data_IF_389400790387
#
_entry.id   IF_389400790387
#
_cell.length_a   1.000
_cell.length_b   1.000
_cell.length_c   1.000
_cell.angle_alpha   90.00
_cell.angle_beta   90.00
_cell.angle_gamma   90.00
#
_symmetry.space_group_name_H-M   'P 1'
#
loop_
_entity.id
_entity.type
_entity.pdbx_description
1 polymer ?
#
# COMPACT_ATOMS: atom_id res chain seq x y z
N UNK A 1 -19.01 -9.03 -10.11
CA UNK A 1 -17.27 -8.59 -9.97
C UNK A 1 -17.20 -7.09 -9.34
N UNK A 2 -16.33 -7.38 -8.26
CA UNK A 2 -16.02 -5.55 -7.73
C UNK A 2 -15.36 -5.00 -8.98
N UNK A 3 -15.73 -3.43 -8.55
CA UNK A 3 -15.55 -2.60 -9.61
C UNK A 3 -13.75 -2.50 -9.31
N UNK A 4 -13.47 -2.08 -10.92
CA UNK A 4 -11.48 -1.95 -10.55
C UNK A 4 -11.49 -0.41 -10.35
N UNK A 5 -10.97 0.17 -9.27
CA UNK A 5 -10.72 1.15 -8.43
C UNK A 5 -9.24 1.95 -8.74
N UNK A 6 -8.37 1.19 -9.03
CA UNK A 6 -7.02 1.23 -9.46
C UNK A 6 -6.57 0.47 -11.21
N UNK A 7 -6.10 1.18 -12.15
CA UNK A 7 -5.52 0.12 -12.89
C UNK A 7 -4.04 1.02 -13.67
N UNK A 8 -3.10 0.21 -13.91
CA UNK A 8 -1.66 0.42 -14.23
C UNK A 8 -1.92 -0.59 -15.72
N UNK A 9 -1.95 0.13 -17.34
CA UNK A 9 -2.32 -0.14 -18.21
C UNK A 9 -1.01 -0.33 -19.12
N UNK A 10 -0.33 -1.00 -19.49
CA UNK A 10 1.04 -1.19 -20.31
C UNK A 10 1.78 0.19 -19.98
N UNK A 11 2.65 -0.03 -18.64
CA UNK A 11 3.18 1.40 -17.89
C UNK A 11 4.82 0.92 -18.55
N UNK A 12 5.37 1.64 -18.78
CA UNK A 12 6.72 1.65 -18.91
C UNK A 12 7.18 2.93 -17.86
N UNK A 13 8.30 2.94 -17.56
CA UNK A 13 8.79 3.75 -16.43
C UNK A 13 10.18 3.73 -16.27
N UNK A 14 10.98 4.50 -15.58
CA UNK A 14 12.70 4.71 -14.98
C UNK A 14 12.71 5.62 -14.93
N UNK A 15 14.02 5.77 -14.11
CA UNK A 15 14.55 6.99 -14.00
C UNK A 15 15.39 7.98 -14.90
N UNK A 16 15.68 9.23 -14.91
CA UNK A 16 15.92 10.13 -16.31
C UNK A 16 16.44 9.07 -17.74
N UNK A 17 17.56 9.45 -17.98
CA UNK A 17 17.20 8.59 -19.61
C UNK A 17 18.15 7.20 -19.12
N UNK A 18 18.07 6.39 -18.48
CA UNK A 18 18.62 5.26 -18.08
C UNK A 18 17.19 4.05 -18.88
N UNK A 19 17.62 2.88 -18.84
CA UNK A 19 16.45 1.54 -19.16
C UNK A 19 15.91 1.67 -18.24
N UNK A 20 14.61 1.22 -18.85
CA UNK A 20 13.39 1.50 -18.17
C UNK A 20 13.63 0.52 -17.20
N UNK A 21 12.82 0.55 -15.70
CA UNK A 21 12.52 -0.35 -14.62
C UNK A 21 11.27 -1.40 -14.91
N UNK A 22 10.29 -0.56 -15.41
CA UNK A 22 8.93 -1.24 -15.84
C UNK A 22 8.72 -1.25 -17.11
N UNK A 23 8.28 -2.12 -17.59
CA UNK A 23 8.38 -2.90 -19.24
C UNK A 23 6.86 -3.11 -20.09
N UNK A 24 6.21 -2.34 -19.59
CA UNK A 24 4.97 -2.50 -20.41
C UNK A 24 4.08 -3.21 -18.85
N UNK A 25 3.93 -2.78 -17.97
CA UNK A 25 3.25 -3.80 -16.57
C UNK A 25 1.69 -2.93 -16.66
N UNK A 26 1.10 -4.23 -16.23
CA UNK A 26 -0.40 -3.68 -16.63
C UNK A 26 -0.77 -4.79 -14.62
N UNK A 27 -1.69 -4.02 -13.74
CA UNK A 27 -2.12 -4.65 -12.58
C UNK A 27 -3.22 -4.01 -12.76
N UNK A 28 -4.71 -4.61 -12.51
CA UNK A 28 -6.04 -3.65 -11.81
C UNK A 28 -5.62 -4.09 -10.09
N UNK A 29 -6.77 -3.17 -9.53
CA UNK A 29 -7.25 -3.21 -7.88
C UNK A 29 -8.75 -2.89 -7.89
N UNK A 30 -9.30 -4.26 -7.27
CA UNK A 30 -10.73 -3.59 -7.49
C UNK A 30 -11.15 -3.26 -5.73
N UNK A 31 -12.14 -2.57 -5.62
CA UNK A 31 -12.83 -2.35 -4.51
C UNK A 31 -12.87 -3.60 -3.36
N UNK A 32 -12.26 -2.84 -1.97
CA UNK A 32 -12.22 -4.16 -0.78
C UNK A 32 -11.51 -5.60 -1.56
N UNK A 33 -10.36 -5.00 -2.32
CA UNK A 33 -9.31 -6.20 -3.02
C UNK A 33 -8.00 -5.71 -1.93
N UNK A 34 -7.13 -6.96 -1.98
CA UNK A 34 -5.76 -6.88 -1.52
C UNK A 34 -4.77 -7.27 -2.68
N UNK A 35 -4.12 -6.71 -3.80
CA UNK A 35 -3.27 -6.78 -4.92
C UNK A 35 -2.31 -6.89 -3.84
N UNK A 36 -1.52 -7.79 -4.46
CA UNK A 36 0.16 -7.46 -3.35
C UNK A 36 1.45 -8.10 -4.45
N UNK A 37 1.98 -7.12 -4.63
CA UNK A 37 3.31 -7.12 -5.87
C UNK A 37 4.63 -7.88 -4.85
N UNK A 38 4.94 -9.44 -5.10
CA UNK A 38 6.20 -9.88 -4.78
C UNK A 38 7.20 -10.83 -5.68
N UNK A 39 8.43 -10.62 -5.56
CA UNK A 39 9.53 -10.63 -6.64
C UNK A 39 10.78 -10.04 -5.69
N UNK A 40 11.62 -10.69 -6.32
CA UNK A 40 13.12 -10.22 -6.12
C UNK A 40 13.38 -8.62 -6.04
N UNK A 41 14.29 -8.13 -5.09
CA UNK A 41 14.81 -6.79 -5.14
C UNK A 41 15.45 -6.06 -6.31
N UNK A 42 15.03 -4.98 -6.68
CA UNK A 42 15.22 -4.53 -8.26
C UNK A 42 14.04 -5.24 -9.32
N UNK A 43 13.20 -5.66 -8.99
CA UNK A 43 12.13 -6.05 -9.60
C UNK A 43 11.49 -5.10 -10.14
N UNK A 44 11.23 -3.79 -9.65
CA UNK A 44 10.34 -2.75 -10.68
C UNK A 44 9.20 -2.18 -8.95
N UNK A 45 9.05 -3.07 -7.74
CA UNK A 45 7.87 -3.29 -7.02
C UNK A 45 7.38 -1.66 -6.61
N UNK A 46 8.18 -1.09 -6.11
CA UNK A 46 8.16 0.49 -5.35
C UNK A 46 8.43 1.49 -6.47
N UNK A 47 8.81 1.27 -7.83
CA UNK A 47 8.55 1.71 -8.93
C UNK A 47 6.86 1.48 -9.06
N UNK A 48 6.21 0.21 -9.16
CA UNK A 48 5.00 0.57 -9.22
C UNK A 48 4.16 1.43 -8.38
N UNK A 49 4.24 1.40 -7.02
CA UNK A 49 3.96 1.84 -6.32
C UNK A 49 4.18 4.09 -6.69
N UNK A 50 5.25 4.05 -6.85
CA UNK A 50 6.07 5.51 -7.29
C UNK A 50 4.68 6.06 -8.70
N UNK A 51 4.76 5.09 -9.68
CA UNK A 51 3.86 5.38 -10.55
C UNK A 51 2.84 5.91 -10.31
N UNK A 52 1.89 4.80 -9.64
CA UNK A 52 0.72 4.87 -9.44
C UNK A 52 0.65 5.85 -8.15
N UNK A 53 1.50 6.35 -7.48
CA UNK A 53 1.21 7.89 -6.75
C UNK A 53 1.65 8.90 -7.11
N UNK A 54 1.94 8.99 -8.39
CA UNK A 54 2.40 10.49 -9.16
C UNK A 54 3.90 10.80 -8.92
N UNK A 55 4.22 9.86 -7.83
CA UNK A 55 6.23 10.00 -7.31
C UNK A 55 6.71 10.47 -8.82
N UNK A 56 6.28 9.39 -9.87
CA UNK A 56 7.33 9.03 -10.95
C UNK A 56 6.43 9.12 -11.97
N UNK A 57 6.51 9.94 -13.17
CA UNK A 57 5.73 9.78 -14.19
C UNK A 57 5.95 8.58 -15.33
N UNK A 58 5.07 7.89 -15.79
CA UNK A 58 5.62 7.14 -16.52
C UNK A 58 6.21 7.88 -17.96
N UNK A 59 6.56 6.50 -18.81
CA UNK A 59 7.40 7.26 -20.48
C UNK A 59 5.99 6.86 -21.44
N UNK A 60 5.35 5.86 -20.65
CA UNK A 60 4.17 5.43 -21.68
C UNK A 60 3.31 4.52 -20.94
N UNK A 61 1.78 4.16 -21.31
CA UNK A 61 0.78 3.58 -20.63
C UNK A 61 -0.27 4.50 -20.35
N UNK A 62 -0.85 3.64 -19.24
CA UNK A 62 -1.66 4.99 -18.02
C UNK A 62 -1.94 4.01 -17.47
N UNK A 63 -2.33 5.46 -16.11
CA UNK A 63 -2.59 5.02 -14.66
C UNK A 63 -4.36 5.35 -14.18
N UNK A 64 -5.08 4.18 -14.17
CA UNK A 64 -6.90 5.05 -14.16
C UNK A 64 -7.12 4.75 -12.96
N UNK A 65 -7.58 5.50 -12.36
CA UNK A 65 -8.02 5.80 -10.68
C UNK A 65 -9.98 6.07 -11.17
N UNK A 66 -10.52 4.89 -10.77
CA UNK A 66 -11.99 4.74 -10.82
C UNK A 66 -12.15 5.15 -12.24
N UNK A 67 -11.95 4.29 -13.39
CA UNK A 67 -11.73 4.57 -14.92
C UNK A 67 -11.74 5.69 -15.34
N UNK A 68 -11.18 7.07 -14.43
CA UNK A 68 -10.69 8.32 -14.86
C UNK A 68 -8.98 8.45 -15.10
N UNK A 69 -8.55 8.34 -16.37
CA UNK A 69 -6.97 8.60 -16.91
C UNK A 69 -6.41 9.90 -15.85
N UNK A 70 -5.39 9.57 -14.88
CA UNK A 70 -4.59 10.20 -13.60
C UNK A 70 -3.13 10.04 -13.63
N UNK A 71 -3.17 9.82 -15.31
CA UNK A 71 -1.54 9.52 -15.70
C UNK A 71 -0.39 11.22 -15.38
N UNK A 72 0.26 10.97 -14.72
CA UNK A 72 1.34 11.84 -14.78
C UNK A 72 0.70 13.13 -13.73
N UNK A 73 -0.54 13.11 -12.57
CA UNK A 73 -1.26 13.67 -12.00
C UNK A 73 0.01 13.58 -10.55
N UNK A 74 0.39 14.71 -10.03
CA UNK A 74 0.87 14.73 -9.05
C UNK A 74 -0.06 14.43 -8.06
N UNK A 75 1.02 13.84 -6.84
CA UNK A 75 0.71 13.39 -5.73
C UNK A 75 -0.56 14.08 -4.85
N UNK A 76 -0.74 15.08 -4.64
CA UNK A 76 -1.51 15.95 -4.22
C UNK A 76 -2.54 16.15 -4.83
N UNK A 77 -3.12 16.02 -6.01
CA UNK A 77 -4.11 15.93 -6.74
C UNK A 77 -4.54 14.37 -6.53
N UNK A 78 -4.03 13.20 -6.73
CA UNK A 78 -4.05 12.05 -5.93
C UNK A 78 -4.73 11.46 -5.03
N UNK A 79 -4.35 12.01 -4.02
CA UNK A 79 -4.78 12.13 -2.48
C UNK A 79 -5.97 12.63 -2.77
N UNK A 80 -6.42 13.98 -3.38
CA UNK A 80 -7.81 14.26 -3.20
C UNK A 80 -8.81 13.68 -4.39
N UNK A 81 -8.19 12.88 -5.17
CA UNK A 81 -8.89 11.83 -5.79
C UNK A 81 -9.07 10.47 -5.07
N UNK A 82 -8.90 10.51 -4.08
CA UNK A 82 -9.12 9.15 -2.79
C UNK A 82 -7.48 8.38 -3.49
N UNK A 83 -6.66 8.39 -3.42
CA UNK A 83 -5.56 7.38 -3.58
C UNK A 83 -4.29 8.01 -2.59
N UNK A 84 -3.99 7.17 -1.59
CA UNK A 84 -3.14 7.36 -0.37
C UNK A 84 -2.14 6.48 -0.63
N UNK A 85 -0.88 7.02 -0.38
CA UNK A 85 0.62 6.32 0.12
C UNK A 85 1.01 6.06 0.84
N UNK A 86 1.51 5.25 1.60
CA UNK A 86 2.06 4.89 2.61
C UNK A 86 3.67 4.56 2.40
N UNK A 87 4.38 5.34 2.27
CA UNK A 87 5.71 5.15 2.07
C UNK A 87 6.72 4.61 2.76
N UNK A 88 7.60 3.45 2.41
CA UNK A 88 8.77 2.53 3.33
C UNK A 88 9.17 3.01 4.58
N UNK A 89 9.30 2.60 5.57
CA UNK A 89 10.05 3.26 6.70
C UNK A 89 8.69 3.58 7.73
N UNK A 90 9.04 4.23 8.68
CA UNK A 90 8.75 5.15 9.97
C UNK A 90 8.22 6.65 9.30
N UNK A 91 6.82 6.82 8.60
CA UNK A 91 6.35 8.17 8.43
C UNK A 91 5.65 9.30 9.75
N UNK A 92 5.59 8.35 10.86
CA UNK A 92 5.24 9.52 11.89
C UNK A 92 6.04 10.18 12.46
N UNK A 93 5.35 11.42 12.80
CA UNK A 93 6.22 12.70 13.29
C UNK A 93 6.40 12.62 14.77
N UNK A 94 7.81 11.76 14.88
CA UNK A 94 7.81 11.60 16.46
C UNK A 94 7.92 12.23 17.39
N UNK A 95 8.15 13.85 17.09
CA UNK A 95 7.99 15.00 17.78
C UNK A 95 5.97 15.70 18.52
N UNK A 96 5.37 15.03 17.19
CA UNK A 96 4.05 14.96 17.39
C UNK A 96 3.47 14.31 17.62
N UNK A 97 2.28 14.38 18.86
CA UNK A 97 1.36 13.45 19.38
C UNK A 97 0.74 12.97 18.50
N UNK A 98 0.13 11.22 18.45
CA UNK A 98 -0.77 11.05 17.83
C UNK A 98 -1.68 11.45 16.94
N UNK A 99 -2.59 12.23 18.33
CA UNK A 99 -3.53 13.85 17.64
C UNK A 99 -3.09 14.29 16.49
N UNK A 100 -2.15 14.79 16.47
CA UNK A 100 -1.19 15.56 15.70
C UNK A 100 -1.12 14.83 14.37
N UNK A 101 -0.43 13.94 14.73
CA UNK A 101 -0.38 13.31 13.06
C UNK A 101 -1.38 12.87 12.22
N UNK A 102 -2.73 12.27 13.06
CA UNK A 102 -3.82 12.08 12.59
C UNK A 102 -4.44 13.04 11.75
N UNK A 103 -4.71 13.98 12.74
CA UNK A 103 -4.82 15.28 12.10
C UNK A 103 -4.73 15.71 10.54
N UNK A 104 -3.17 15.83 10.85
CA UNK A 104 -2.59 16.02 9.97
C UNK A 104 -3.34 15.11 8.30
N UNK A 105 -3.41 14.02 8.63
CA UNK A 105 -3.70 13.17 7.50
C UNK A 105 -5.32 14.00 6.78
N UNK A 106 -6.03 15.00 7.86
CA UNK A 106 -7.38 15.60 7.73
C UNK A 106 -7.21 16.73 7.28
N UNK A 107 -5.79 17.56 6.93
CA UNK A 107 -5.62 18.89 6.65
C UNK A 107 -6.21 19.58 5.57
N UNK A 108 -6.44 19.12 4.47
CA UNK A 108 -7.60 19.51 3.43
C UNK A 108 -9.16 19.29 4.27
N UNK A 109 -9.07 19.05 5.18
CA UNK A 109 -10.89 18.70 5.54
C UNK A 109 -11.36 19.93 6.34
N UNK A 110 -11.86 20.82 5.54
CA UNK A 110 -12.20 22.10 5.45
C UNK A 110 -13.58 22.16 7.17
N UNK A 111 -14.43 20.95 6.46
CA UNK A 111 -15.24 20.72 7.83
C UNK A 111 -15.41 20.08 9.04
N UNK A 112 -15.69 20.97 10.05
CA UNK A 112 -14.90 20.23 11.52
C UNK A 112 -15.92 19.26 11.96
N UNK A 113 -17.40 19.04 11.33
CA UNK A 113 -17.90 18.23 11.80
C UNK A 113 -17.38 16.81 11.77
N UNK A 114 -17.45 16.89 9.49
CA UNK A 114 -16.86 15.84 8.94
C UNK A 114 -15.52 15.39 9.18
N UNK A 115 -14.27 16.24 10.11
CA UNK A 115 -13.00 16.25 10.58
C UNK A 115 -12.85 15.02 11.85
N UNK A 116 -14.11 15.55 12.77
CA UNK A 116 -14.28 15.19 13.69
C UNK A 116 -14.72 13.49 13.79
N UNK A 117 -16.20 13.62 12.57
CA UNK A 117 -16.39 12.16 12.41
C UNK A 117 -15.36 11.16 11.89
N UNK A 118 -14.39 11.89 11.18
CA UNK A 118 -13.18 10.42 10.63
C UNK A 118 -12.33 10.32 11.53
N UNK A 119 -11.94 11.40 12.43
CA UNK A 119 -11.59 11.08 13.77
C UNK A 119 -11.69 10.17 14.82
N UNK A 120 -13.33 9.90 14.91
CA UNK A 120 -13.36 9.11 15.66
C UNK A 120 -13.51 7.21 14.94
N UNK A 121 -13.92 7.57 14.00
CA UNK A 121 -13.90 6.50 12.57
C UNK A 121 -12.48 5.60 12.51
N UNK A 122 -11.18 6.23 12.56
CA UNK A 122 -10.00 5.97 12.78
C UNK A 122 -9.38 5.21 13.93
N UNK A 123 -9.85 6.10 15.26
CA UNK A 123 -9.86 5.55 16.41
C UNK A 123 -10.76 3.81 16.75
N UNK A 124 -11.90 3.93 16.18
CA UNK A 124 -12.37 2.96 16.18
C UNK A 124 -11.79 1.65 15.63
N UNK A 125 -11.34 2.01 13.89
CA UNK A 125 -10.42 0.95 13.56
C UNK A 125 -8.67 0.51 14.19
N UNK A 126 -8.21 1.71 14.99
CA UNK A 126 -7.06 1.48 15.26
C UNK A 126 -7.35 2.10 17.28
N UNK A 127 -7.38 0.92 17.65
CA UNK A 127 -7.36 1.33 19.14
C UNK A 127 -6.15 1.39 20.05
N UNK A 128 -4.90 1.69 19.30
CA UNK A 128 -3.76 2.51 19.80
C UNK A 128 -4.18 3.87 19.03
N UNK A 129 -4.91 3.97 18.69
CA UNK A 129 -4.65 5.66 18.23
C UNK A 129 -5.68 6.22 19.06
N UNK A 130 -7.11 5.37 19.98
CA UNK A 130 -7.69 5.68 20.63
C UNK A 130 -6.45 6.16 21.94
N UNK A 131 -5.97 5.15 22.69
CA UNK A 131 -5.42 4.30 24.00
C UNK A 131 -4.23 5.92 23.86
N UNK A 132 -3.13 5.96 22.44
CA UNK A 132 -2.26 6.70 22.85
C UNK A 132 -2.46 8.24 22.32
N UNK A 133 -3.56 8.80 21.97
CA UNK A 133 -3.91 10.14 21.47
C UNK A 133 -3.46 11.16 21.61
N UNK A 134 -3.25 11.70 23.07
CA UNK A 134 -1.95 12.14 23.94
C UNK A 134 -0.73 12.16 23.57
N UNK A 135 -0.19 10.53 23.11
CA UNK A 135 0.80 10.64 23.83
C UNK A 135 2.53 11.07 22.34
N UNK A 136 3.35 10.91 22.87
CA UNK A 136 4.21 11.50 21.54
C UNK A 136 4.31 10.34 20.70
N UNK A 137 3.97 10.80 19.32
CA UNK A 137 4.23 9.37 18.66
C UNK A 137 5.73 8.77 18.48
N UNK A 138 6.61 9.01 18.61
CA UNK A 138 7.93 8.71 18.82
C UNK A 138 8.12 7.77 20.21
N UNK A 139 7.90 7.83 21.01
CA UNK A 139 7.18 6.80 22.56
C UNK A 139 6.26 5.37 21.70
N UNK A 140 5.94 5.26 21.39
CA UNK A 140 5.21 3.88 20.41
C UNK A 140 5.85 2.98 19.58
N UNK A 141 5.64 1.57 19.73
CA UNK A 141 6.36 0.68 19.05
C UNK A 141 6.23 1.04 17.58
N UNK A 142 7.30 0.18 16.69
CA UNK A 142 6.93 0.18 15.55
C UNK A 142 5.90 -0.18 15.16
N UNK A 143 5.34 -1.32 15.34
CA UNK A 143 4.16 -1.71 15.21
C UNK A 143 2.93 -0.92 15.23
N UNK A 144 2.64 0.02 16.44
CA UNK A 144 2.22 1.09 16.83
C UNK A 144 1.77 2.02 15.92
N UNK A 145 3.01 2.95 15.16
CA UNK A 145 3.68 3.85 14.90
C UNK A 145 2.80 3.75 13.60
N UNK A 146 3.13 2.12 12.76
CA UNK A 146 2.76 1.41 11.70
C UNK A 146 0.98 1.52 11.68
N UNK A 147 0.32 1.74 13.24
CA UNK A 147 -1.48 2.28 13.14
C UNK A 147 -1.67 3.62 13.05
N UNK A 148 -0.63 4.64 13.43
CA UNK A 148 -1.14 5.79 13.01
C UNK A 148 -0.64 6.09 11.71
N UNK A 149 0.26 5.81 11.29
CA UNK A 149 0.33 5.94 9.90
C UNK A 149 -0.81 5.65 8.82
N UNK A 150 -1.34 4.36 9.07
CA UNK A 150 -3.08 3.62 8.42
C UNK A 150 -4.03 5.12 8.72
N UNK A 151 -3.63 5.22 10.00
CA UNK A 151 -4.97 6.22 10.72
C UNK A 151 -4.81 7.71 9.67
N UNK A 152 -3.82 8.12 9.29
CA UNK A 152 -2.93 9.14 8.83
C UNK A 152 -3.78 8.77 7.53
N UNK A 153 -3.57 8.18 6.89
CA UNK A 153 -3.74 7.90 5.44
C UNK A 153 -5.49 7.36 5.48
N UNK A 154 -6.30 7.01 6.01
CA UNK A 154 -7.61 7.13 6.40
C UNK A 154 -8.35 8.31 6.50
N UNK A 155 -7.74 9.47 6.68
CA UNK A 155 -8.39 10.43 6.94
C UNK A 155 -8.88 11.22 5.79
N UNK A 156 -8.45 10.91 4.86
CA UNK A 156 -9.37 11.71 3.53
C UNK A 156 -9.99 10.34 2.51
N UNK A 157 -10.28 9.44 3.51
CA UNK A 157 -11.77 8.32 2.98
C UNK A 157 -10.94 8.10 1.75
N UNK A 158 -9.14 7.18 1.52
CA UNK A 158 -8.92 6.77 -0.08
C UNK A 158 -10.30 5.43 -0.44
N UNK A 159 -10.49 5.41 -1.87
CA UNK A 159 -10.79 4.48 -1.97
C UNK A 159 -9.34 3.04 -2.60
N UNK A 160 -8.59 3.92 -2.27
CA UNK A 160 -7.36 2.66 -2.85
C UNK A 160 -6.37 3.42 -1.26
N UNK A 161 -5.38 2.51 -0.95
CA UNK A 161 -4.13 3.00 -0.48
C UNK A 161 -3.34 1.50 -0.94
N UNK A 162 -1.79 2.01 -1.28
CA UNK A 162 -0.80 1.73 -1.98
C UNK A 162 0.23 1.62 -0.47
N UNK A 163 1.21 0.46 -0.24
CA UNK A 163 1.51 0.24 0.83
C UNK A 163 3.02 -0.57 0.56
N UNK A 164 4.42 0.44 0.63
CA UNK A 164 5.28 -0.12 0.34
C UNK A 164 6.17 -0.65 1.32
N UNK A 165 6.18 -1.89 1.47
CA UNK A 165 6.89 -2.65 2.66
C UNK A 165 6.48 -2.63 4.14
N UNK A 166 5.57 -2.64 4.09
CA UNK A 166 4.97 -1.93 5.90
C UNK A 166 5.61 -2.46 6.95
N UNK A 167 5.52 -4.03 6.76
CA UNK A 167 6.17 -4.91 7.72
C UNK A 167 7.74 -4.78 8.20
N UNK A 168 8.37 -3.91 7.14
CA UNK A 168 10.08 -3.93 7.54
C UNK A 168 10.13 -3.51 8.60
N UNK A 169 11.32 -4.10 9.37
CA UNK A 169 11.92 -4.25 10.29
C UNK A 169 11.00 -4.16 11.49
N UNK A 170 10.40 -4.85 11.36
CA UNK A 170 9.51 -5.24 12.68
C UNK A 170 9.27 -6.32 13.14
N UNK A 171 9.03 -6.83 14.20
CA UNK A 171 9.59 -8.49 14.81
C UNK A 171 8.41 -9.16 14.34
N UNK A 172 7.81 -10.15 14.64
CA UNK A 172 7.18 -11.17 13.96
C UNK A 172 5.68 -11.07 14.47
N UNK A 173 5.66 -10.74 16.08
CA UNK A 173 4.44 -9.99 16.99
C UNK A 173 3.57 -8.99 15.83
N UNK A 174 4.62 -7.82 16.02
CA UNK A 174 4.03 -6.12 15.21
C UNK A 174 4.12 -6.59 13.68
N UNK A 175 4.77 -7.56 13.04
CA UNK A 175 4.12 -7.96 11.54
C UNK A 175 2.80 -8.20 11.75
N UNK A 176 2.21 -9.33 12.31
CA UNK A 176 1.47 -9.78 12.30
C UNK A 176 -0.07 -9.05 12.81
N UNK A 177 0.40 -8.19 13.25
CA UNK A 177 -0.35 -6.68 13.75
C UNK A 177 -1.15 -5.83 12.57
N UNK A 178 0.45 -5.34 11.67
CA UNK A 178 -0.14 -4.93 10.93
C UNK A 178 -0.68 -5.78 9.42
N UNK A 179 -0.46 -6.28 9.40
CA UNK A 179 -1.15 -7.57 8.59
C UNK A 179 -2.79 -7.72 8.83
N UNK A 180 -3.31 -7.57 10.49
CA UNK A 180 -4.59 -7.70 10.68
C UNK A 180 -5.41 -6.24 10.34
N UNK A 181 -4.50 -5.27 10.42
CA UNK A 181 -4.88 -3.73 10.29
C UNK A 181 -5.39 -3.69 9.02
N UNK A 182 -4.36 -4.44 7.62
CA UNK A 182 -4.78 -4.14 6.19
C UNK A 182 -5.72 -4.89 5.96
N UNK A 183 -5.96 -5.93 6.72
CA UNK A 183 -7.67 -6.46 6.53
C UNK A 183 -8.38 -6.41 6.91
N UNK A 184 -8.65 -5.24 8.26
CA UNK A 184 -9.05 -4.21 8.61
C UNK A 184 -9.70 -3.28 7.65
N UNK A 185 -8.89 -2.55 7.05
CA UNK A 185 -8.76 -1.55 6.17
C UNK A 185 -9.49 -2.18 4.80
N UNK A 186 -9.37 -3.25 4.25
CA UNK A 186 -9.99 -3.88 3.30
C UNK A 186 -11.09 -4.02 3.67
N UNK A 187 -11.87 -4.58 5.26
CA UNK A 187 -13.09 -4.81 5.39
C UNK A 187 -13.87 -3.38 5.05
N UNK A 188 -13.12 -2.50 5.48
CA UNK A 188 -14.30 -1.19 5.31
C UNK A 188 -14.28 -0.66 3.67
N UNK A 189 -14.45 -1.83 2.54
CA UNK A 189 -14.08 -1.51 1.59
C UNK A 189 -13.15 -0.75 0.25
N UNK A 190 -12.17 -0.38 1.50
CA UNK A 190 -10.60 -0.10 0.79
C UNK A 190 -10.15 -0.86 -0.30
N UNK A 191 -9.48 -0.63 -1.04
CA UNK A 191 -8.61 -1.24 -1.80
C UNK A 191 -6.91 -0.83 -1.75
N UNK A 192 -6.43 -2.34 -1.51
CA UNK A 192 -4.94 -2.25 -1.06
C UNK A 192 -3.92 -2.77 -2.21
N UNK A 193 -2.96 -2.00 -2.35
CA UNK A 193 -2.12 -2.37 -3.33
C UNK A 193 -0.76 -2.59 -2.66
N UNK A 194 -0.28 -3.67 -2.11
CA UNK A 194 0.43 -4.13 -1.51
C UNK A 194 1.80 -4.51 -2.27
N UNK A 195 3.19 -3.94 -1.40
CA UNK A 195 4.48 -4.33 -1.92
C UNK A 195 5.04 -4.86 -0.80
N UNK A 196 5.46 -6.08 -0.51
CA UNK A 196 5.90 -6.54 0.58
C UNK A 196 7.23 -7.55 0.13
N UNK A 197 8.57 -7.43 1.10
CA UNK A 197 9.62 -8.64 1.39
C UNK A 197 9.20 -9.88 0.76
N UNK A 198 8.26 -10.32 2.39
CA UNK A 198 7.87 -11.63 2.59
C UNK A 198 6.86 -11.80 1.86
N UNK A 199 7.17 -12.45 0.74
CA UNK A 199 6.06 -12.78 -0.36
C UNK A 199 4.73 -13.72 0.03
N UNK A 200 5.55 -14.49 1.21
CA UNK A 200 4.74 -15.67 1.51
C UNK A 200 3.81 -15.44 2.29
N UNK A 201 3.89 -14.51 3.38
CA UNK A 201 2.94 -13.37 4.07
C UNK A 201 2.32 -12.71 3.40
N UNK A 202 2.29 -12.08 2.73
CA UNK A 202 1.68 -11.23 1.71
C UNK A 202 0.63 -11.83 0.69
N UNK A 203 1.17 -13.06 0.14
CA UNK A 203 0.39 -14.14 -0.43
C UNK A 203 -1.08 -14.61 0.06
N UNK A 204 -0.04 -15.07 1.74
CA UNK A 204 -1.34 -15.62 2.75
C UNK A 204 -2.96 -14.50 2.53
N UNK A 205 -2.72 -13.31 2.54
CA UNK A 205 -3.61 -12.63 3.16
C UNK A 205 -4.37 -11.65 2.14
N UNK A 206 -3.46 -11.80 1.34
CA UNK A 206 -3.86 -11.05 -0.42
C UNK A 206 -5.07 -11.65 -1.08
N UNK A 207 -6.18 -11.18 -2.04
CA UNK A 207 -6.75 -11.35 -3.17
C UNK A 207 -6.26 -12.03 -4.33
N UNK A 208 -5.29 -11.02 -4.72
CA UNK A 208 -4.37 -11.37 -6.00
C UNK A 208 -3.30 -11.20 -6.19
N UNK A 209 -2.27 -12.19 -6.12
CA UNK A 209 -0.89 -11.78 -6.53
C UNK A 209 -0.38 -11.68 -7.80
N UNK A 210 0.73 -10.81 -7.80
CA UNK A 210 1.20 -10.55 -9.02
C UNK A 210 2.75 -10.36 -8.60
N UNK A 211 3.75 -11.31 -9.51
CA UNK A 211 5.06 -11.97 -9.17
C UNK A 211 5.45 -11.01 -10.60
N UNK A 212 6.10 -9.83 -9.72
CA UNK A 212 7.36 -9.47 -10.54
C UNK A 212 8.69 -9.68 -11.02
N UNK A 213 9.16 -9.95 -12.78
CA UNK A 213 10.45 -9.86 -12.41
C UNK A 213 10.93 -8.80 -13.56
N UNK A 214 12.07 -8.45 -13.85
CA UNK A 214 12.76 -7.41 -14.85
C UNK A 214 11.53 -6.25 -14.91
N UNK A 215 10.92 -5.92 -14.46
CA UNK A 215 9.95 -4.42 -14.63
C UNK A 215 8.84 -5.46 -15.15
N UNK A 216 8.38 -6.50 -14.99
CA UNK A 216 7.26 -6.85 -15.78
C UNK A 216 6.24 -8.19 -14.67
N UNK A 217 4.78 -7.71 -15.20
CA UNK A 217 4.60 -9.24 -14.64
C UNK A 217 4.94 -10.39 -14.90
N UNK A 218 5.49 -11.51 -14.34
CA UNK A 218 5.80 -12.42 -15.26
C UNK A 218 4.21 -13.86 -14.80
N UNK A 219 3.78 -13.62 -13.65
CA UNK A 219 2.99 -14.71 -12.75
C UNK A 219 1.65 -13.71 -12.30
N UNK A 220 0.40 -13.86 -12.33
CA UNK A 220 -0.86 -13.03 -11.78
C UNK A 220 -1.97 -14.27 -11.75
N UNK A 221 -2.25 -14.12 -10.23
CA UNK A 221 -3.38 -15.11 -10.53
C UNK A 221 -4.05 -14.83 -8.45
N UNK A 222 -5.10 -16.11 -8.22
CA UNK A 222 -5.90 -15.97 -7.19
C UNK A 222 -4.08 -15.94 -6.09
N UNK A 223 -3.96 -14.75 -4.94
CA UNK A 223 -2.76 -15.45 -4.14
C UNK A 223 -2.55 -16.91 -3.48
N UNK A 224 -3.74 -16.94 -3.32
CA UNK A 224 -3.87 -18.71 -2.49
C UNK A 224 -3.24 -19.80 -3.57
N UNK A 225 -3.36 -19.68 -4.34
CA UNK A 225 -3.03 -20.43 -5.52
C UNK A 225 -1.38 -20.19 -5.94
N UNK A 226 -0.85 -18.99 -5.42
CA UNK A 226 0.21 -18.92 -6.32
C UNK A 226 1.20 -18.76 -4.81
N UNK A 227 0.85 -18.67 -3.76
CA UNK A 227 1.52 -19.48 -2.30
C UNK A 227 1.60 -20.92 -2.52
N UNK A 228 0.76 -21.62 -3.13
CA UNK A 228 0.87 -23.13 -3.28
C UNK A 228 1.99 -23.31 -4.26
N UNK A 229 2.19 -22.25 -4.90
CA UNK A 229 2.84 -22.90 -6.53
C UNK A 229 4.86 -23.15 -6.17
N UNK A 230 4.96 -24.36 -5.91
CA UNK A 230 6.58 -25.10 -5.79
C UNK A 230 7.28 -24.24 -6.66
N UNK A 231 7.07 -23.87 -7.27
CA UNK A 231 7.92 -23.07 -8.25
C UNK A 231 8.54 -22.06 -7.89
N UNK A 232 7.41 -20.95 -7.51
CA UNK A 232 7.51 -19.57 -6.77
C UNK A 232 8.04 -19.93 -5.63
N UNK A 233 7.55 -20.51 -4.55
CA UNK A 233 8.34 -21.19 -3.44
C UNK A 233 9.84 -21.31 -3.64
N UNK A 234 10.42 -22.17 -4.44
CA UNK A 234 11.88 -22.14 -4.81
C UNK A 234 12.66 -21.04 -5.27
N UNK A 235 11.68 -20.01 -6.01
CA UNK A 235 12.39 -18.72 -6.79
C UNK A 235 11.72 -17.42 -5.42
N UNK A 236 11.31 -17.38 -5.06
CA UNK A 236 10.84 -16.10 -4.70
C UNK A 236 10.63 -16.17 -2.97
N UNK A 237 10.09 -17.06 -2.44
CA UNK A 237 9.23 -17.28 -1.07
C UNK A 237 10.28 -18.09 -0.23
N UNK A 238 11.93 -17.87 -0.30
CA UNK A 238 12.50 -18.47 0.45
C UNK A 238 12.40 -19.99 0.69
N UNK A 239 12.13 -21.12 -0.02
CA UNK A 239 12.37 -22.32 -0.18
C UNK A 239 13.69 -23.14 0.14
N UNK A 240 13.75 -23.48 0.75
CA UNK A 240 15.38 -24.25 1.04
C UNK A 240 15.54 -25.50 -0.85
N UNK A 241 16.31 -25.51 -1.32
CA UNK A 241 16.05 -26.22 -1.41
C UNK A 241 16.14 -27.67 -1.82
N UNK A 242 15.35 -28.04 -2.51
CA UNK A 242 14.91 -29.58 -1.97
C UNK A 242 16.09 -30.68 -1.94
N UNK A 243 16.70 -31.03 -1.20
CA UNK A 243 18.03 -32.21 -0.66
C UNK A 243 17.38 -33.33 -1.74
#
# INVERSE_FOLDING_TARGET
MSEIVLSLEDVVAGYGRAAPVLRGLSVPVRAGEVVCLVGPNGAGKSTVLKVASGLLAPRSGRVLLAGRDVTGLSPQRLLGLGLAHVLQGHSVFREMTVAENVRLGGFTVRDQARLTARIEAVKELFPVVRERWNSMAGLLSGGQQKQVEFARALMLEPSVVLLDEPSMGLDPRNTQVVFEQIDLMRRTGVAVLLVEQNARRALEMADLGCVLDLGRVHISGPARELAADPRLGRLYLGGAPAT
#
